data_IF_049176805807
#
_entry.id   IF_049176805807
#
_cell.length_a   1.000
_cell.length_b   1.000
_cell.length_c   1.000
_cell.angle_alpha   90.00
_cell.angle_beta   90.00
_cell.angle_gamma   90.00
#
_symmetry.space_group_name_H-M   'P 1'
#
loop_
_entity.id
_entity.type
_entity.pdbx_description
1 polymer ?
#
# COMPACT_ATOMS: atom_id res chain seq x y z
N UNK A 1 -24.33 -7.34 14.03
CA UNK A 1 -22.93 -6.84 14.27
C UNK A 1 -22.23 -5.69 13.68
N UNK A 2 -22.06 -4.75 14.42
CA UNK A 2 -21.28 -3.43 13.88
C UNK A 2 -20.50 -3.30 12.58
N UNK A 3 -19.35 -4.49 12.57
CA UNK A 3 -18.87 -4.45 10.95
C UNK A 3 -19.90 -4.39 9.65
N UNK A 4 -21.10 -5.16 9.76
CA UNK A 4 -21.84 -5.32 8.43
C UNK A 4 -22.67 -3.92 8.47
N UNK A 5 -22.94 -3.64 9.17
CA UNK A 5 -23.55 -1.93 9.63
C UNK A 5 -22.60 -1.02 8.96
N UNK A 6 -21.25 -1.24 9.64
CA UNK A 6 -20.29 -0.37 9.17
C UNK A 6 -20.21 -0.50 7.81
N UNK A 7 -19.78 -1.49 7.35
CA UNK A 7 -19.85 -1.87 5.81
C UNK A 7 -21.46 -1.02 4.60
N UNK A 8 -22.40 -1.50 5.33
CA UNK A 8 -23.62 -0.65 4.91
C UNK A 8 -23.61 0.57 4.69
N UNK A 9 -23.10 1.31 5.71
CA UNK A 9 -23.18 3.08 5.94
C UNK A 9 -21.76 3.22 5.09
N UNK A 10 -20.73 2.63 5.14
CA UNK A 10 -19.40 3.35 4.60
C UNK A 10 -19.06 2.39 2.96
N UNK A 11 -20.67 1.94 2.68
CA UNK A 11 -20.62 1.59 1.30
C UNK A 11 -20.41 2.03 -0.38
N UNK A 12 -20.70 3.39 -0.41
CA UNK A 12 -20.14 4.02 -1.27
C UNK A 12 -18.32 4.41 -1.16
N UNK A 13 -17.60 4.56 0.14
CA UNK A 13 -16.52 4.56 0.04
C UNK A 13 -15.74 3.05 -0.16
N UNK A 14 -16.58 2.08 0.14
CA UNK A 14 -15.73 0.31 -0.25
C UNK A 14 -15.89 0.82 -1.73
N UNK A 15 -16.81 1.05 -2.54
CA UNK A 15 -16.92 0.71 -3.72
C UNK A 15 -15.94 1.91 -4.28
N UNK A 16 -15.73 2.99 -4.07
CA UNK A 16 -14.90 3.76 -4.34
C UNK A 16 -13.28 2.62 -4.66
N UNK A 17 -12.87 2.00 -3.51
CA UNK A 17 -11.73 1.61 -3.47
C UNK A 17 -12.13 0.17 -4.47
N UNK A 18 -12.67 -0.38 -4.62
CA UNK A 18 -13.44 -1.44 -5.23
C UNK A 18 -12.74 -1.57 -6.67
N UNK A 19 -13.22 -0.15 -6.93
CA UNK A 19 -13.41 0.48 -8.49
C UNK A 19 -11.92 1.10 -8.96
N UNK A 20 -11.15 1.49 -7.50
CA UNK A 20 -9.29 2.08 -7.72
C UNK A 20 -8.75 1.16 -7.95
N UNK A 21 -8.56 -0.08 -6.77
CA UNK A 21 -7.71 -1.42 -7.13
C UNK A 21 -8.21 -2.40 -8.19
N UNK A 22 -9.62 -2.86 -9.13
CA UNK A 22 -9.75 -2.89 -10.12
C UNK A 22 -9.49 -2.05 -11.41
N UNK A 23 -9.53 -0.87 -11.53
CA UNK A 23 -8.54 -0.38 -12.42
C UNK A 23 -7.25 -0.25 -12.41
N UNK A 24 -6.44 0.04 -10.98
CA UNK A 24 -5.01 -0.57 -10.86
C UNK A 24 -4.05 -1.98 -11.84
N UNK A 25 -5.59 -2.96 -11.03
CA UNK A 25 -5.43 -4.65 -11.70
C UNK A 25 -5.20 -4.47 -13.25
N UNK A 26 -6.40 -3.90 -13.58
CA UNK A 26 -6.82 -4.11 -15.33
C UNK A 26 -5.58 -3.15 -15.51
N UNK A 27 -4.81 -1.83 -15.30
CA UNK A 27 -4.05 -1.61 -16.19
C UNK A 27 -2.73 -2.03 -15.81
N UNK A 28 -2.06 -3.15 -14.30
CA UNK A 28 -1.14 -4.04 -14.35
C UNK A 28 -1.30 -4.63 -15.17
N UNK A 29 -2.55 -5.44 -15.85
CA UNK A 29 -2.84 -6.62 -16.35
C UNK A 29 -2.19 -6.27 -17.61
N UNK A 30 -2.95 -5.07 -18.42
CA UNK A 30 -3.03 -4.78 -19.57
C UNK A 30 -2.06 -3.93 -20.39
N UNK A 31 -1.11 -3.32 -19.44
CA UNK A 31 -0.41 -2.30 -19.18
C UNK A 31 0.64 -3.33 -20.88
N UNK A 32 1.22 -2.37 -21.79
CA UNK A 32 1.90 -3.50 -22.80
C UNK A 32 3.56 -3.33 -22.30
N UNK A 33 4.06 -4.88 -21.45
CA UNK A 33 4.94 -4.67 -20.57
C UNK A 33 5.77 -5.39 -21.57
N UNK A 34 5.52 -5.65 -22.57
CA UNK A 34 6.35 -6.91 -23.74
C UNK A 34 7.33 -5.62 -24.54
N UNK A 35 6.78 -4.53 -24.37
CA UNK A 35 7.74 -3.34 -25.16
C UNK A 35 8.51 -2.33 -23.94
N UNK A 36 8.99 -3.05 -23.14
CA UNK A 36 9.59 -1.97 -22.16
C UNK A 36 11.07 -3.37 -21.82
N UNK A 37 11.27 -4.17 -23.00
CA UNK A 37 12.15 -5.50 -22.92
C UNK A 37 13.76 -4.88 -22.52
N UNK A 38 13.99 -3.82 -21.89
CA UNK A 38 15.48 -2.87 -21.34
C UNK A 38 15.82 -3.57 -20.56
N UNK A 39 17.21 -3.49 -20.07
CA UNK A 39 17.66 -4.48 -19.39
C UNK A 39 18.80 -3.41 -18.54
N UNK A 40 19.10 -3.35 -17.43
CA UNK A 40 20.26 -2.41 -16.54
C UNK A 40 20.98 -3.32 -15.58
N UNK A 41 21.89 -3.07 -15.56
CA UNK A 41 23.28 -3.84 -14.35
C UNK A 41 21.98 -4.12 -13.27
N UNK A 42 22.21 -4.85 -12.42
CA UNK A 42 21.46 -5.56 -11.43
C UNK A 42 22.37 -4.94 -9.92
N UNK A 43 23.54 -5.12 -9.81
CA UNK A 43 24.23 -4.38 -9.34
C UNK A 43 23.92 -3.01 -8.33
N UNK A 44 24.21 -2.04 -9.60
CA UNK A 44 24.05 -0.45 -9.14
C UNK A 44 22.47 -0.39 -8.81
N UNK A 45 21.50 -1.25 -9.00
CA UNK A 45 20.15 -0.77 -8.43
C UNK A 45 19.92 -1.37 -7.57
N UNK A 46 20.58 -2.23 -6.67
CA UNK A 46 20.56 -3.23 -5.56
C UNK A 46 21.08 -1.76 -4.57
N UNK A 47 21.82 -1.38 -4.77
CA UNK A 47 22.86 -0.30 -4.12
C UNK A 47 22.02 0.89 -4.01
N UNK A 48 21.64 1.29 -5.14
CA UNK A 48 20.72 2.79 -5.15
C UNK A 48 19.38 2.28 -4.91
N UNK A 49 18.45 1.61 -4.51
CA UNK A 49 17.27 1.57 -4.12
C UNK A 49 17.40 1.15 -2.62
N UNK A 50 18.53 -0.08 -2.29
CA UNK A 50 19.04 0.25 -0.87
C UNK A 50 19.19 1.19 0.18
N UNK A 51 19.72 2.04 -0.56
CA UNK A 51 20.07 3.66 -0.15
C UNK A 51 19.31 4.64 0.11
N UNK A 52 18.40 4.55 -1.09
CA UNK A 52 16.67 5.34 -0.95
C UNK A 52 15.71 5.03 -0.24
N UNK A 53 15.53 3.29 0.29
CA UNK A 53 15.18 2.58 1.21
C UNK A 53 15.26 2.55 2.33
N UNK A 54 16.65 3.00 2.54
CA UNK A 54 17.14 3.60 4.15
C UNK A 54 16.94 4.62 4.62
N UNK A 55 16.99 5.79 3.52
CA UNK A 55 16.92 7.08 3.94
C UNK A 55 14.92 7.52 3.64
N UNK A 56 14.37 7.36 3.07
CA UNK A 56 13.06 7.09 3.24
C UNK A 56 12.49 6.64 4.28
N UNK A 57 12.34 5.37 4.75
CA UNK A 57 12.30 4.74 5.63
C UNK A 57 12.73 5.43 6.94
N UNK A 58 13.84 5.98 7.42
CA UNK A 58 14.53 6.48 8.16
C UNK A 58 13.71 7.80 8.50
N UNK A 59 13.43 8.47 7.43
CA UNK A 59 12.30 10.10 7.44
C UNK A 59 10.99 9.50 7.87
N UNK A 60 10.28 8.46 7.16
CA UNK A 60 9.12 7.88 7.98
C UNK A 60 8.50 7.71 9.19
N UNK A 61 9.85 6.95 9.70
CA UNK A 61 10.20 6.32 10.94
C UNK A 61 9.95 7.34 12.09
N UNK A 62 10.94 8.72 11.67
CA UNK A 62 11.36 9.95 12.38
C UNK A 62 10.02 10.66 12.36
N UNK A 63 8.98 10.92 11.77
CA UNK A 63 8.21 11.70 11.62
C UNK A 63 6.61 10.58 12.20
N UNK A 64 7.23 9.43 12.42
CA UNK A 64 6.10 8.64 12.78
C UNK A 64 6.48 8.44 14.44
N UNK A 65 7.63 8.67 15.15
CA UNK A 65 8.09 8.22 16.74
C UNK A 65 8.23 9.59 17.37
N UNK A 66 8.92 10.68 16.64
CA UNK A 66 8.94 12.19 17.52
C UNK A 66 9.31 12.97 16.50
N UNK A 67 8.09 13.34 15.52
CA UNK A 67 7.86 14.82 15.29
C UNK A 67 8.41 15.73 15.93
N UNK A 68 9.90 16.34 16.59
CA UNK A 68 10.05 17.75 17.31
C UNK A 68 9.70 18.68 16.68
N UNK A 69 8.59 18.43 15.70
CA UNK A 69 8.19 19.68 15.11
C UNK A 69 7.36 20.86 15.86
N UNK A 70 7.40 21.86 15.95
CA UNK A 70 6.47 22.86 16.87
C UNK A 70 5.55 23.19 15.20
N UNK A 71 4.73 22.55 15.66
CA UNK A 71 3.09 22.59 15.38
C UNK A 71 1.90 22.13 16.18
N UNK A 72 0.99 22.68 15.09
CA UNK A 72 -0.67 21.90 16.14
C UNK A 72 -0.96 20.45 16.34
N UNK A 73 -1.30 20.26 16.98
CA UNK A 73 -1.84 18.64 17.48
C UNK A 73 -2.47 18.02 16.26
N UNK A 74 -3.25 18.76 15.63
CA UNK A 74 -4.08 17.90 14.52
C UNK A 74 -2.99 17.92 12.90
N UNK A 75 -2.05 18.90 13.39
CA UNK A 75 -0.78 18.50 11.87
C UNK A 75 0.37 17.37 12.51
N UNK A 76 0.19 17.28 13.32
CA UNK A 76 1.41 15.90 14.19
C UNK A 76 0.06 14.88 13.79
N UNK A 77 -0.75 14.85 13.83
CA UNK A 77 -1.77 13.37 14.16
C UNK A 77 -1.82 13.61 12.08
N UNK A 78 -1.53 14.05 11.60
CA UNK A 78 -1.36 14.39 9.80
C UNK A 78 -0.30 14.03 9.68
N UNK A 79 0.83 14.35 10.23
CA UNK A 79 2.06 13.53 10.04
C UNK A 79 2.31 12.26 10.08
N UNK A 80 1.75 11.92 11.80
CA UNK A 80 1.75 10.43 11.52
C UNK A 80 1.03 9.49 11.02
N UNK A 81 -0.48 9.94 10.50
CA UNK A 81 -1.31 9.20 9.47
C UNK A 81 -0.32 9.36 8.37
N UNK A 82 0.19 10.22 7.40
CA UNK A 82 0.60 10.42 6.39
C UNK A 82 2.08 9.52 6.03
N UNK A 83 3.13 9.51 7.11
CA UNK A 83 4.48 8.49 7.42
C UNK A 83 3.77 7.35 7.24
N UNK A 84 2.67 6.74 8.34
CA UNK A 84 2.56 5.28 9.06
C UNK A 84 2.15 4.77 7.83
N UNK A 85 0.52 5.56 7.48
CA UNK A 85 -0.19 4.73 6.66
C UNK A 85 -0.13 4.79 4.88
N UNK A 86 1.03 5.63 4.65
CA UNK A 86 1.31 6.13 3.37
C UNK A 86 2.62 5.89 3.10
N UNK A 87 3.37 6.72 3.51
CA UNK A 87 4.89 5.94 3.73
C UNK A 87 5.98 5.38 4.06
N UNK A 88 5.45 4.64 4.50
CA UNK A 88 5.95 3.38 5.11
C UNK A 88 5.89 2.49 3.64
N UNK A 89 4.62 2.00 3.21
CA UNK A 89 3.93 1.41 2.06
C UNK A 89 4.70 2.01 1.29
N UNK A 90 5.15 3.51 0.63
CA UNK A 90 5.67 4.07 -0.59
C UNK A 90 7.13 3.59 -0.42
N UNK A 91 7.50 3.26 0.49
CA UNK A 91 8.92 2.96 0.60
C UNK A 91 9.28 1.50 0.33
N UNK A 92 8.31 0.38 0.56
CA UNK A 92 8.17 -0.74 0.39
C UNK A 92 8.25 -1.56 -1.32
N UNK A 93 8.02 -1.03 -2.40
CA UNK A 93 8.62 -0.82 -3.40
C UNK A 93 10.03 -0.98 -3.75
N UNK A 94 10.84 0.25 -2.95
CA UNK A 94 12.53 -0.08 -3.07
C UNK A 94 12.90 -0.67 -2.58
N UNK A 95 12.58 -1.69 -1.51
CA UNK A 95 13.15 -2.46 -0.93
C UNK A 95 12.86 -3.75 -1.81
N UNK A 96 11.38 -4.29 -2.04
CA UNK A 96 11.06 -5.52 -3.01
C UNK A 96 12.19 -4.89 -4.53
N UNK A 97 12.21 -4.04 -5.25
CA UNK A 97 12.79 -3.36 -6.35
C UNK A 97 14.52 -4.03 -5.90
N UNK A 98 14.89 -3.43 -4.68
CA UNK A 98 16.41 -3.89 -4.19
C UNK A 98 16.88 -5.60 -4.20
N UNK A 99 15.76 -6.14 -3.46
CA UNK A 99 15.76 -7.70 -3.31
C UNK A 99 16.07 -8.36 -4.62
N UNK A 100 14.72 -7.51 -5.73
CA UNK A 100 15.03 -8.18 -6.70
C UNK A 100 16.01 -8.60 -8.10
N UNK A 101 16.13 -7.32 -7.70
CA UNK A 101 18.04 -6.84 -8.47
C UNK A 101 19.32 -7.77 -7.80
N UNK A 102 18.76 -7.72 -6.58
CA UNK A 102 19.88 -8.49 -5.51
C UNK A 102 20.01 -10.06 -6.24
N UNK A 103 18.50 -10.29 -6.55
CA UNK A 103 18.79 -11.92 -6.43
C UNK A 103 19.00 -12.08 -8.32
N UNK A 104 18.32 -11.21 -9.17
CA UNK A 104 19.02 -11.46 -10.54
C UNK A 104 21.07 -11.28 -10.83
N UNK A 105 21.63 -10.22 -9.57
CA UNK A 105 22.71 -9.99 -9.57
C UNK A 105 23.59 -11.28 -9.27
N UNK A 106 23.14 -12.01 -8.14
CA UNK A 106 23.85 -13.01 -7.52
C UNK A 106 24.23 -14.14 -8.68
N UNK A 107 22.83 -14.35 -9.48
CA UNK A 107 23.25 -14.97 -10.51
C UNK A 107 23.72 -14.36 -11.91
N UNK A 108 24.12 -13.81 -11.69
CA UNK A 108 25.13 -12.90 -12.78
C UNK A 108 23.98 -12.80 -14.29
N UNK A 109 22.75 -12.45 -13.83
CA UNK A 109 21.67 -11.76 -14.74
C UNK A 109 21.86 -10.24 -14.53
N UNK A 110 21.28 -9.87 -15.49
CA UNK A 110 20.89 -8.59 -15.84
C UNK A 110 19.78 -8.36 -15.30
N UNK A 111 19.27 -7.03 -14.34
CA UNK A 111 17.61 -7.14 -14.18
C UNK A 111 16.57 -5.97 -15.49
N UNK A 112 15.66 -6.93 -15.65
CA UNK A 112 14.64 -6.31 -16.67
C UNK A 112 13.92 -5.05 -16.42
N UNK A 113 13.43 -4.58 -17.23
CA UNK A 113 12.67 -3.19 -16.23
C UNK A 113 11.77 -3.30 -15.72
N UNK A 114 10.86 -3.80 -17.09
CA UNK A 114 9.14 -4.23 -16.67
C UNK A 114 9.25 -5.23 -15.44
N UNK A 115 9.91 -6.52 -15.43
CA UNK A 115 10.02 -7.22 -14.19
C UNK A 115 10.33 -6.32 -12.90
N UNK A 116 11.24 -5.65 -13.11
CA UNK A 116 11.28 -4.78 -11.73
C UNK A 116 10.39 -3.82 -11.22
N UNK A 117 9.40 -3.23 -12.29
CA UNK A 117 8.41 -2.84 -12.37
C UNK A 117 7.17 -3.60 -11.39
N UNK A 118 7.19 -4.35 -11.82
CA UNK A 118 5.88 -5.35 -11.17
C UNK A 118 6.01 -5.53 -10.04
N UNK A 119 7.06 -6.16 -9.88
CA UNK A 119 7.72 -6.71 -8.71
C UNK A 119 7.80 -5.66 -7.64
N UNK A 120 8.17 -4.13 -8.12
CA UNK A 120 7.74 -2.89 -7.04
C UNK A 120 6.68 -2.71 -6.64
N UNK A 121 5.33 -2.57 -8.10
CA UNK A 121 4.12 -2.58 -7.67
C UNK A 121 3.77 -3.49 -7.06
N UNK A 122 3.82 -4.59 -6.88
CA UNK A 122 3.35 -5.86 -5.79
C UNK A 122 3.71 -5.77 -4.63
N UNK A 123 4.87 -4.96 -4.67
CA UNK A 123 5.47 -5.02 -3.05
C UNK A 123 4.61 -3.61 -2.31
N UNK A 124 4.62 -2.53 -3.10
CA UNK A 124 3.26 -1.50 -3.18
C UNK A 124 2.38 -2.22 -2.12
N UNK A 125 1.71 -3.18 -2.99
CA UNK A 125 0.04 -3.89 -2.95
C UNK A 125 0.19 -4.52 -1.53
N UNK A 126 1.19 -5.31 -1.52
CA UNK A 126 1.20 -5.99 0.23
C UNK A 126 2.26 -5.06 1.25
N UNK A 127 2.74 -4.05 0.99
CA UNK A 127 2.88 -2.78 2.04
C UNK A 127 1.98 -1.98 2.56
N UNK A 128 1.03 -1.87 2.08
CA UNK A 128 -0.60 -1.06 1.85
C UNK A 128 -1.27 -2.48 2.37
N UNK A 129 -1.19 -3.67 2.26
CA UNK A 129 -2.52 -4.43 2.36
C UNK A 129 -1.61 -4.72 4.24
N UNK A 130 -0.67 -5.07 4.21
CA UNK A 130 -0.12 -4.90 5.72
C UNK A 130 -0.20 -3.64 6.74
N UNK A 131 -0.20 -2.95 6.05
CA UNK A 131 -0.87 -1.49 6.87
C UNK A 131 -2.31 -1.30 7.00
N UNK A 132 -3.26 -2.12 6.24
CA UNK A 132 -4.66 -2.04 6.58
C UNK A 132 -4.81 -3.37 6.99
N UNK A 133 -4.09 -4.48 7.34
CA UNK A 133 -4.26 -5.46 8.32
C UNK A 133 -3.85 -4.99 9.88
N UNK A 134 -2.88 -4.50 9.80
CA UNK A 134 -2.91 -3.68 11.40
C UNK A 134 -4.04 -3.09 11.35
N UNK A 135 -4.53 -1.82 10.83
CA UNK A 135 -5.94 -1.51 11.00
C UNK A 135 -7.10 -2.28 11.65
N UNK A 136 -7.31 -3.22 11.20
CA UNK A 136 -8.40 -4.39 11.09
C UNK A 136 -8.57 -4.70 12.28
N UNK A 137 -7.40 -5.06 12.72
CA UNK A 137 -7.04 -6.19 13.76
C UNK A 137 -7.10 -4.69 15.06
N UNK A 138 -6.55 -3.88 14.91
CA UNK A 138 -6.66 -2.84 16.20
C UNK A 138 -7.78 -2.28 16.41
N UNK A 139 -8.59 -2.08 15.54
CA UNK A 139 -10.23 -1.76 15.44
C UNK A 139 -10.77 -2.60 15.63
N UNK A 140 -10.58 -3.90 15.94
CA UNK A 140 -11.18 -5.31 16.45
C UNK A 140 -10.93 -5.31 17.98
N UNK A 141 -9.82 -5.20 18.22
CA UNK A 141 -9.64 -5.07 19.31
C UNK A 141 -9.89 -3.70 20.16
N UNK A 142 -10.03 -2.57 19.83
CA UNK A 142 -10.69 -1.54 20.63
C UNK A 142 -11.90 -1.64 20.80
N UNK A 143 -12.73 -2.29 19.54
CA UNK A 143 -14.34 -2.53 19.60
C UNK A 143 -14.30 -3.92 20.23
N UNK A 144 -13.82 -4.75 21.02
CA UNK A 144 -14.10 -5.74 21.40
C UNK A 144 -14.96 -6.84 20.68
N UNK A 145 -13.94 -6.84 19.03
CA UNK A 145 -14.84 -7.61 17.96
C UNK A 145 -15.67 -7.21 17.18
N UNK A 146 -15.76 -5.48 17.20
CA UNK A 146 -17.07 -4.77 16.51
C UNK A 146 -18.19 -5.18 17.01
N UNK A 147 -18.08 -5.17 18.65
CA UNK A 147 -19.69 -5.15 19.18
C UNK A 147 -19.84 -4.15 20.17
N UNK A 148 -18.99 -3.49 20.35
CA UNK A 148 -19.49 -2.08 20.69
C UNK A 148 -18.23 -0.73 19.71
N UNK A 149 -19.53 0.22 19.86
CA UNK A 149 -18.81 1.47 19.16
C UNK A 149 -17.89 2.04 19.76
N UNK A 150 -16.75 2.51 18.92
CA UNK A 150 -15.55 3.22 19.38
C UNK A 150 -15.54 4.32 18.91
N UNK A 151 -15.31 5.58 19.57
CA UNK A 151 -15.47 6.90 19.22
C UNK A 151 -14.18 7.31 18.79
N UNK A 152 -13.54 7.14 17.05
CA UNK A 152 -12.35 7.84 16.78
C UNK A 152 -11.72 8.98 16.82
N UNK A 153 -10.80 9.08 17.11
CA UNK A 153 -9.79 10.32 16.99
C UNK A 153 -8.86 10.84 15.86
N UNK A 154 -7.97 11.72 16.12
CA UNK A 154 -7.60 12.30 14.74
C UNK A 154 -6.95 11.47 13.65
N UNK A 155 -6.47 10.79 14.06
CA UNK A 155 -5.83 9.04 13.68
C UNK A 155 -6.78 8.41 12.14
N UNK A 156 -7.95 9.13 12.16
CA UNK A 156 -8.96 8.61 11.50
C UNK A 156 -9.85 10.15 10.01
N UNK A 157 -8.96 10.84 10.53
CA UNK A 157 -9.01 12.14 10.08
C UNK A 157 -8.95 12.10 8.46
N UNK A 158 -7.96 11.11 7.73
CA UNK A 158 -7.77 11.47 6.86
C UNK A 158 -8.87 10.00 6.00
N UNK A 159 -9.26 9.39 6.38
CA UNK A 159 -10.32 8.48 6.01
C UNK A 159 -12.19 9.04 5.89
N UNK A 160 -11.86 9.82 7.09
CA UNK A 160 -13.18 11.02 7.71
C UNK A 160 -13.57 12.13 6.47
N UNK A 161 -12.32 12.67 6.08
CA UNK A 161 -11.75 13.78 4.95
C UNK A 161 -12.46 12.70 3.69
N UNK A 162 -12.11 11.75 3.35
CA UNK A 162 -11.92 11.20 1.92
C UNK A 162 -13.68 10.91 2.31
N UNK A 163 -14.19 10.22 3.52
CA UNK A 163 -15.73 9.35 3.42
C UNK A 163 -16.54 10.58 3.45
N UNK A 164 -16.32 12.11 3.57
CA UNK A 164 -17.11 12.96 3.88
C UNK A 164 -17.65 13.68 2.22
N UNK A 165 -16.20 13.58 1.04
CA UNK A 165 -16.62 13.63 -0.41
C UNK A 165 -17.72 12.58 -0.89
N UNK A 166 -17.58 11.33 0.24
CA UNK A 166 -18.95 10.22 -0.62
C UNK A 166 -20.46 10.88 -0.04
N UNK A 167 -20.12 12.11 1.20
CA UNK A 167 -21.82 12.03 1.70
C UNK A 167 -21.93 11.35 3.14
N UNK A 168 -20.86 10.71 3.08
CA UNK A 168 -21.09 10.06 4.47
C UNK A 168 -20.88 10.96 6.17
N UNK A 169 -21.89 10.82 6.91
CA UNK A 169 -21.66 11.04 8.02
C UNK A 169 -20.69 11.05 8.44
N UNK A 170 -20.42 12.59 9.28
CA UNK A 170 -19.12 12.50 10.22
C UNK A 170 -19.50 10.91 11.65
N UNK A 171 -20.36 11.56 12.22
CA UNK A 171 -20.43 10.05 13.57
C UNK A 171 -20.57 8.72 12.80
N UNK A 172 -20.31 8.15 11.43
CA UNK A 172 -19.58 7.00 10.64
C UNK A 172 -18.36 7.23 10.64
N UNK A 173 -18.17 8.00 10.44
CA UNK A 173 -16.67 8.19 9.90
C UNK A 173 -15.49 8.30 11.45
N UNK A 174 -16.38 8.76 12.24
CA UNK A 174 -15.22 8.98 13.40
C UNK A 174 -15.46 7.42 14.48
N UNK A 175 -16.22 6.74 14.04
CA UNK A 175 -16.11 5.54 14.38
C UNK A 175 -15.28 4.12 13.96
N UNK A 176 -14.51 3.60 15.34
CA UNK A 176 -13.29 2.22 14.58
C UNK A 176 -14.65 1.31 14.31
N UNK A 177 -15.77 0.99 14.70
CA UNK A 177 -16.54 -0.11 13.91
C UNK A 177 -16.58 0.12 12.72
N UNK A 178 -16.75 1.35 12.23
CA UNK A 178 -17.02 1.51 10.67
C UNK A 178 -16.09 1.34 9.92
N UNK A 179 -14.70 1.77 10.35
CA UNK A 179 -13.65 1.85 9.45
C UNK A 179 -13.16 0.23 9.30
N UNK A 180 -12.93 -0.94 10.28
CA UNK A 180 -12.21 -1.80 9.69
C UNK A 180 -13.47 -2.69 8.45
N UNK A 181 -14.42 -2.94 8.21
CA UNK A 181 -14.65 -3.11 7.43
C UNK A 181 -14.35 -2.58 6.13
N UNK A 182 -13.92 -0.95 5.79
CA UNK A 182 -13.51 -0.24 4.83
C UNK A 182 -11.79 -0.64 4.78
N UNK A 183 -11.27 -0.61 5.82
CA UNK A 183 -9.59 -1.61 5.95
C UNK A 183 -9.88 -3.31 5.03
N UNK A 184 -10.90 -3.44 5.24
CA UNK A 184 -11.04 -5.01 4.82
C UNK A 184 -11.15 -4.77 3.57
N UNK A 185 -12.38 -4.15 2.88
CA UNK A 185 -12.02 -3.85 1.39
C UNK A 185 -10.92 -3.32 0.56
N UNK A 186 -10.42 -2.88 1.30
CA UNK A 186 -8.74 -2.18 0.93
C UNK A 186 -8.01 -3.48 0.81
N UNK A 187 -7.41 -4.12 2.11
CA UNK A 187 -6.94 -5.39 1.91
C UNK A 187 -6.95 -6.22 0.75
N UNK A 188 -8.16 -6.25 0.47
CA UNK A 188 -8.60 -7.57 -0.68
C UNK A 188 -8.47 -7.07 -1.99
N UNK A 189 -8.51 -5.53 -2.13
CA UNK A 189 -8.04 -5.02 -3.08
C UNK A 189 -6.51 -4.66 -3.63
N UNK A 190 -5.82 -4.57 -2.49
CA UNK A 190 -4.36 -4.59 -2.69
C UNK A 190 -3.63 -6.04 -2.69
N UNK A 191 -4.42 -6.98 -1.91
CA UNK A 191 -3.78 -8.27 -2.39
C UNK A 191 -4.23 -8.36 -3.49
N UNK A 192 -5.05 -8.50 -4.16
CA UNK A 192 -5.66 -8.88 -6.03
C UNK A 192 -4.74 -8.16 -6.78
N UNK A 193 -4.57 -6.15 -6.37
CA UNK A 193 -3.41 -6.08 -7.29
C UNK A 193 -2.22 -6.56 -7.21
N UNK A 194 -1.45 -6.75 -6.22
CA UNK A 194 -0.21 -7.89 -5.89
C UNK A 194 -0.12 -8.83 -6.53
N UNK A 195 -1.06 -9.51 -6.34
CA UNK A 195 -1.58 -11.15 -7.34
C UNK A 195 -1.61 -11.10 -8.80
N UNK A 196 -1.96 -10.32 -9.31
CA UNK A 196 -2.09 -9.64 -10.72
C UNK A 196 -1.00 -9.27 -11.39
N UNK A 197 -0.20 -8.46 -10.38
CA UNK A 197 1.54 -8.03 -10.25
C UNK A 197 2.06 -9.39 -10.39
N UNK A 198 2.03 -9.66 -10.02
CA UNK A 198 3.12 -11.33 -9.83
C UNK A 198 2.53 -12.23 -10.81
N UNK A 199 1.11 -12.50 -10.82
CA UNK A 199 0.80 -13.21 -12.22
C UNK A 199 0.94 -12.54 -13.39
N UNK A 200 1.26 -10.83 -13.80
CA UNK A 200 1.47 -10.96 -14.96
C UNK A 200 3.39 -11.15 -14.86
N UNK A 201 3.80 -10.84 -14.58
CA UNK A 201 5.54 -11.25 -14.27
C UNK A 201 6.08 -12.32 -14.30
N UNK A 202 4.93 -13.51 -14.53
CA UNK A 202 5.45 -15.06 -14.43
C UNK A 202 4.96 -15.11 -16.46
N UNK A 203 4.37 -14.27 -16.88
CA UNK A 203 3.75 -13.89 -18.07
C UNK A 203 4.51 -13.21 -19.30
N UNK A 204 6.14 -12.38 -18.52
CA UNK A 204 7.27 -11.97 -19.24
C UNK A 204 7.82 -13.22 -19.81
N UNK A 205 8.39 -12.76 -21.22
CA UNK A 205 9.63 -13.40 -21.99
C UNK A 205 10.40 -13.48 -21.39
N UNK A 206 10.99 -14.52 -20.92
CA UNK A 206 12.69 -14.51 -20.18
C UNK A 206 13.49 -14.10 -21.44
N UNK A 207 13.84 -12.78 -20.71
CA UNK A 207 15.39 -12.36 -21.69
C UNK A 207 16.49 -12.63 -21.51
N UNK A 208 16.42 -14.39 -21.22
CA UNK A 208 17.87 -15.11 -21.61
C UNK A 208 17.83 -15.83 -22.83
N UNK A 209 17.10 -14.96 -23.55
CA UNK A 209 16.42 -16.01 -25.35
C UNK A 209 17.42 -15.02 -26.14
N UNK A 210 17.86 -14.01 -25.66
CA UNK A 210 18.15 -12.76 -26.87
C UNK A 210 19.78 -12.55 -27.05
N UNK A 211 20.13 -13.45 -26.26
CA UNK A 211 21.91 -13.51 -26.85
C UNK A 211 22.68 -15.25 -27.21
N UNK A 212 21.92 -15.47 -27.97
CA UNK A 212 22.25 -16.55 -28.90
C UNK A 212 22.54 -15.79 -30.27
#
# INVERSE_FOLDING_TARGET
MLFFTGLINTWPLCLAFCVFFGGASCAAWWFPWRKWACTIPSTPIFVVFTVLWVITMGICLTFVDSPYLNLSKAAIDWLFMLFAFLGIPLTIPLLTGAVWALAHGVRGERTGIAGLLLVMLAGFGLGCAASNIHDIAWCGIITKGYTVPYKAGGDLLAFATAGQWFGIPEEVLYDYAALGPCAAVLVIGELIFAAVCFARLTRLPDTSDSTG
#
